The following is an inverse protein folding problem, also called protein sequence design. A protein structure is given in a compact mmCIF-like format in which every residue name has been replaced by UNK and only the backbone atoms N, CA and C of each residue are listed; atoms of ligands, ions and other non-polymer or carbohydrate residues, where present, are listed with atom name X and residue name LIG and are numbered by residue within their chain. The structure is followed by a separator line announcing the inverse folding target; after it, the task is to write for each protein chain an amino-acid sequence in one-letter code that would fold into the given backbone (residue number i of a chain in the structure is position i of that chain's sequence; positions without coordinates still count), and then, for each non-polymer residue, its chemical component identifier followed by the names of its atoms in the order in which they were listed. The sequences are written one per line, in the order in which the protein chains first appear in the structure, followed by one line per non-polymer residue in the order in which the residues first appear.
data_IF_026276011584
#
_entry.id   IF_026276011584
#
_cell.length_a   1.000
_cell.length_b   1.000
_cell.length_c   1.000
_cell.angle_alpha   90.00
_cell.angle_beta   90.00
_cell.angle_gamma   90.00
#
_symmetry.space_group_name_H-M   'P 1'
#
loop_
_entity.id
_entity.type
_entity.pdbx_description
1 polymer ?
#
# COMPACT_ATOMS: atom_id res chain seq x y z
N UNK A 1 11.48 -14.57 -15.17
CA UNK A 1 10.62 -15.55 -13.91
C UNK A 1 10.15 -14.00 -12.90
N UNK A 2 11.17 -13.30 -12.71
CA UNK A 2 10.61 -12.13 -11.97
C UNK A 2 10.06 -11.07 -12.69
N UNK A 3 9.84 -10.90 -13.81
CA UNK A 3 8.95 -9.87 -14.34
C UNK A 3 7.43 -10.18 -14.77
N UNK A 4 7.43 -11.62 -14.40
CA UNK A 4 5.97 -11.62 -14.51
C UNK A 4 5.40 -12.13 -13.00
N UNK A 5 6.40 -12.30 -12.01
CA UNK A 5 5.61 -11.71 -10.53
C UNK A 5 6.09 -10.37 -10.58
N UNK A 6 6.28 -9.36 -10.98
CA UNK A 6 6.80 -8.33 -10.80
C UNK A 6 5.20 -7.87 -11.52
N UNK A 7 5.11 -8.15 -12.67
CA UNK A 7 3.52 -7.98 -12.99
C UNK A 7 2.47 -8.05 -12.38
N UNK A 8 2.51 -9.55 -12.13
CA UNK A 8 1.53 -9.71 -11.04
C UNK A 8 1.04 -9.08 -9.98
N UNK A 9 2.65 -8.41 -9.27
CA UNK A 9 2.18 -7.86 -8.25
C UNK A 9 1.77 -6.48 -8.38
N UNK A 10 2.12 -5.69 -9.33
CA UNK A 10 1.78 -4.84 -9.64
C UNK A 10 -0.09 -4.20 -10.40
N UNK A 11 0.13 -5.63 -10.92
CA UNK A 11 -1.53 -5.31 -11.75
C UNK A 11 -3.06 -5.55 -10.83
N UNK A 12 -1.95 -7.05 -9.66
CA UNK A 12 -3.42 -7.26 -8.81
C UNK A 12 -2.76 -6.52 -7.08
N UNK A 13 -1.82 -5.88 -6.94
CA UNK A 13 -1.48 -5.63 -5.46
C UNK A 13 -2.50 -4.38 -5.21
N UNK A 14 -2.94 -3.43 -6.13
CA UNK A 14 -3.71 -2.20 -5.74
C UNK A 14 -5.09 -3.00 -5.82
N UNK A 15 -5.88 -4.07 -6.50
CA UNK A 15 -6.73 -4.72 -6.47
C UNK A 15 -7.11 -5.21 -5.32
N UNK A 16 -6.08 -5.83 -4.55
CA UNK A 16 -6.01 -7.01 -3.51
C UNK A 16 -5.76 -5.79 -2.29
N UNK A 17 -5.51 -4.54 -2.64
CA UNK A 17 -5.59 -3.65 -1.30
C UNK A 17 -6.72 -2.48 -1.29
N UNK A 18 -7.47 -2.69 -2.33
CA UNK A 18 -9.03 -1.72 -2.64
C UNK A 18 -9.71 -3.29 -2.17
N UNK A 19 -9.74 -4.63 -2.32
CA UNK A 19 -10.80 -5.55 -1.60
C UNK A 19 -10.37 -5.42 -0.09
N UNK A 20 -9.39 -5.27 0.25
CA UNK A 20 -8.96 -5.40 1.55
C UNK A 20 -9.66 -3.91 2.36
N UNK A 21 -9.48 -2.88 1.39
CA UNK A 21 -10.31 -1.79 1.92
C UNK A 21 -11.63 -1.56 2.00
N UNK A 22 -12.56 -2.51 1.53
CA UNK A 22 -13.70 -2.65 1.38
C UNK A 22 -14.59 -3.61 2.45
N UNK A 23 -13.62 -4.56 2.57
CA UNK A 23 -13.90 -5.41 3.70
C UNK A 23 -13.64 -4.55 5.46
N UNK A 24 -12.29 -3.80 5.43
CA UNK A 24 -12.06 -2.92 6.46
C UNK A 24 -13.72 -1.64 6.66
N UNK A 25 -14.01 -1.71 5.27
CA UNK A 25 -15.19 -0.32 5.24
C UNK A 25 -16.29 -0.87 5.87
N UNK A 26 -16.77 -2.08 5.45
CA UNK A 26 -17.61 -3.10 6.01
C UNK A 26 -18.07 -3.98 7.28
N UNK A 27 -16.19 -3.82 8.27
CA UNK A 27 -15.95 -4.22 9.32
C UNK A 27 -16.40 -3.31 10.26
N UNK A 28 -15.90 -1.82 9.78
CA UNK A 28 -15.92 -0.56 10.70
C UNK A 28 -17.56 -0.23 10.62
N UNK A 29 -18.21 -0.06 9.52
CA UNK A 29 -19.95 -0.16 9.20
C UNK A 29 -20.61 -1.03 10.48
N UNK A 30 -20.25 -2.09 10.26
CA UNK A 30 -20.62 -2.96 11.19
C UNK A 30 -20.50 -2.56 12.91
N UNK A 31 -19.62 -2.74 12.86
CA UNK A 31 -19.31 -2.26 14.54
C UNK A 31 -19.87 -0.87 15.26
N UNK A 32 -19.99 -0.04 14.40
CA UNK A 32 -20.52 1.41 14.69
C UNK A 32 -22.25 1.47 14.42
N UNK A 33 -22.23 0.32 13.90
CA UNK A 33 -24.00 0.26 13.69
C UNK A 33 -24.62 1.54 13.14
N UNK A 34 -23.70 2.37 12.40
CA UNK A 34 -23.91 3.20 11.57
C UNK A 34 -24.41 3.16 9.83
N UNK A 35 -25.42 2.76 9.89
CA UNK A 35 -25.91 2.45 8.09
C UNK A 35 -25.99 3.39 7.78
N UNK A 36 -25.46 4.39 7.42
CA UNK A 36 -25.50 5.38 6.84
C UNK A 36 -25.03 5.12 5.23
N UNK A 37 -25.17 5.34 4.14
CA UNK A 37 -25.37 5.43 2.81
C UNK A 37 -23.85 6.33 2.38
N UNK A 38 -24.00 7.76 2.99
CA UNK A 38 -22.84 8.36 3.10
C UNK A 38 -21.66 8.10 4.25
N UNK A 39 -21.71 7.35 4.97
CA UNK A 39 -20.55 7.20 5.97
C UNK A 39 -20.02 5.94 5.56
N UNK A 40 -20.46 5.05 4.94
CA UNK A 40 -20.21 3.72 4.64
C UNK A 40 -19.29 4.29 3.02
N UNK A 41 -19.30 5.15 2.26
CA UNK A 41 -18.81 5.68 1.35
C UNK A 41 -17.71 6.38 1.60
N UNK A 42 -17.67 7.36 2.85
CA UNK A 42 -16.47 8.18 3.70
C UNK A 42 -15.50 6.95 4.02
N UNK A 43 -15.70 6.11 4.69
CA UNK A 43 -15.33 4.97 4.91
C UNK A 43 -14.44 4.24 3.66
N UNK A 44 -14.72 3.92 2.92
CA UNK A 44 -14.29 3.20 1.31
C UNK A 44 -13.50 4.24 0.49
N UNK A 45 -13.27 5.46 0.66
CA UNK A 45 -12.81 6.18 0.52
C UNK A 45 -11.47 6.93 1.08
N UNK A 46 -11.83 6.74 2.20
CA UNK A 46 -10.87 6.95 3.33
C UNK A 46 -9.81 5.34 3.12
N UNK A 47 -10.27 4.43 3.62
CA UNK A 47 -9.45 2.97 2.88
C UNK A 47 -9.07 3.07 1.84
N UNK A 48 -9.83 3.42 0.77
CA UNK A 48 -8.63 3.82 -0.58
C UNK A 48 -7.72 4.32 -0.35
N UNK A 49 -7.70 5.47 -0.05
CA UNK A 49 -6.69 6.27 -0.14
C UNK A 49 -5.05 5.80 0.60
N UNK A 50 -5.56 4.89 1.62
CA UNK A 50 -5.01 4.77 2.69
C UNK A 50 -4.14 3.46 1.58
N UNK A 51 -4.58 2.34 1.04
CA UNK A 51 -4.54 1.37 0.26
C UNK A 51 -3.60 2.31 -1.34
N UNK A 52 -4.03 3.43 -1.66
CA UNK A 52 -3.32 3.89 -2.63
C UNK A 52 -1.71 4.31 -2.34
N UNK A 53 -1.37 4.77 -1.04
CA UNK A 53 -0.57 4.98 -0.22
C UNK A 53 0.35 3.91 -0.11
N UNK A 54 0.03 2.82 0.62
CA UNK A 54 0.06 1.71 0.65
C UNK A 54 1.02 0.84 -0.71
N UNK A 55 0.14 1.02 -1.81
CA UNK A 55 0.60 0.65 -3.18
C UNK A 55 1.94 0.93 -3.32
N UNK A 56 2.00 2.64 -3.48
CA UNK A 56 3.29 3.55 -3.94
C UNK A 56 4.11 2.61 -2.95
N UNK A 57 4.18 3.03 -1.66
CA UNK A 57 5.32 2.25 -0.80
C UNK A 57 5.48 1.18 -1.20
N UNK A 58 4.45 0.01 -1.57
CA UNK A 58 5.05 -1.44 -1.68
C UNK A 58 5.84 -1.35 -3.20
N UNK A 59 5.50 -0.56 -3.92
CA UNK A 59 6.32 0.02 -5.18
C UNK A 59 7.83 0.45 -5.10
N UNK A 60 7.93 1.30 -4.49
CA UNK A 60 9.16 2.08 -3.77
C UNK A 60 10.04 0.83 -3.27
N UNK A 61 9.75 0.01 -2.37
CA UNK A 61 10.55 -1.38 -1.91
C UNK A 61 11.18 -1.88 -3.02
N UNK A 62 10.11 -2.82 -3.64
CA UNK A 62 10.17 -3.20 -4.53
C UNK A 62 11.94 -2.55 -5.75
N UNK A 63 11.15 -1.87 -6.50
CA UNK A 63 12.18 -0.59 -6.69
C UNK A 63 13.54 -0.64 -5.91
N UNK A 64 13.49 -0.36 -4.85
CA UNK A 64 14.70 -0.05 -3.98
C UNK A 64 15.42 -1.17 -4.22
N UNK A 65 14.87 -2.76 -3.95
CA UNK A 65 15.47 -3.70 -4.05
C UNK A 65 16.13 -4.21 -5.50
N UNK A 66 15.72 -3.98 -6.45
CA UNK A 66 15.80 -3.93 -7.64
C UNK A 66 17.11 -3.04 -7.99
N UNK A 67 17.01 -1.69 -7.61
CA UNK A 67 18.43 -0.96 -7.70
C UNK A 67 19.36 -1.22 -6.58
N UNK A 68 19.65 -1.97 -5.80
CA UNK A 68 20.33 -2.86 -4.72
C UNK A 68 21.18 -4.19 -5.14
N UNK A 69 19.95 -4.43 -6.10
CA UNK A 69 20.39 -6.21 -6.68
C UNK A 69 21.54 -5.60 -7.77
N UNK A 70 21.21 -4.06 -8.41
CA UNK A 70 22.09 -3.93 -9.41
C UNK A 70 23.29 -2.84 -9.18
N UNK A 71 23.59 -2.86 -8.25
CA UNK A 71 24.17 -1.18 -7.55
C UNK A 71 25.73 -1.49 -7.72
N UNK A 72 26.73 -1.25 -8.61
CA UNK A 72 28.07 -0.72 -8.57
C UNK A 72 28.71 0.26 -8.12
N UNK A 73 27.84 1.70 -7.80
CA UNK A 73 28.65 2.58 -7.07
C UNK A 73 28.13 3.34 -6.11
N UNK A 74 28.31 3.73 -5.48
CA UNK A 74 28.69 4.20 -4.04
C UNK A 74 26.32 5.18 -3.77
N UNK A 75 26.67 5.91 -4.88
CA UNK A 75 25.19 6.35 -5.34
C UNK A 75 23.81 5.89 -5.54
N UNK A 76 24.55 4.50 -6.03
CA UNK A 76 23.05 3.75 -6.37
C UNK A 76 22.36 3.13 -5.37
N UNK A 77 23.41 2.21 -4.39
CA UNK A 77 23.63 1.88 -3.02
C UNK A 77 22.21 3.00 -1.98
N UNK A 78 23.03 4.29 -2.10
CA UNK A 78 22.08 5.17 -1.18
C UNK A 78 21.13 5.24 -2.08
N UNK A 79 20.73 5.39 -3.27
CA UNK A 79 19.71 6.20 -3.71
C UNK A 79 18.79 4.28 -3.46
N UNK A 80 19.13 3.47 -3.55
CA UNK A 80 18.16 2.18 -3.59
C UNK A 80 17.75 2.06 -1.67
N UNK A 81 18.58 2.57 -0.85
CA UNK A 81 18.32 1.85 0.49
C UNK A 81 17.45 3.19 0.65
N UNK A 82 17.66 4.46 -0.07
CA UNK A 82 16.74 5.73 0.25
C UNK A 82 15.11 5.10 -0.21
N UNK A 83 15.66 4.52 -0.90
CA UNK A 83 13.72 4.08 -2.13
C UNK A 83 13.41 2.88 -1.19
N UNK A 84 14.23 1.96 -0.34
CA UNK A 84 13.76 1.24 0.37
C UNK A 84 13.45 1.52 1.58
N UNK A 85 13.93 3.15 2.33
CA UNK A 85 13.45 3.17 3.67
C UNK A 85 11.98 4.09 3.49
N UNK A 86 12.19 4.47 2.52
CA UNK A 86 11.11 5.49 1.87
C UNK A 86 9.57 4.91 1.99
N UNK A 87 9.74 3.40 0.67
CA UNK A 87 8.26 2.86 0.45
C UNK A 87 8.18 1.88 2.27
N UNK A 88 9.26 1.57 2.81
CA UNK A 88 8.67 1.28 4.86
C UNK A 88 7.96 2.18 5.31
N UNK A 89 8.01 3.55 5.20
CA UNK A 89 7.58 4.08 5.95
C UNK A 89 6.09 4.64 5.52
N UNK A 90 6.09 4.81 3.95
CA UNK A 90 5.00 4.93 3.47
C UNK A 90 3.81 3.90 3.89
N UNK A 91 4.13 2.88 3.45
CA UNK A 91 3.87 1.38 4.00
C UNK A 91 2.89 1.47 5.12
N UNK A 92 3.93 1.80 6.47
CA UNK A 92 3.22 1.59 7.55
C UNK A 92 2.37 2.83 7.96
N UNK A 93 2.94 3.89 7.32
CA UNK A 93 1.59 4.92 7.82
C UNK A 93 0.66 5.11 6.71
N UNK A 94 0.72 3.97 5.74
CA UNK A 94 -0.83 4.31 4.50
C UNK A 94 -0.89 3.24 4.86
N UNK A 95 -0.80 2.29 5.50
CA UNK A 95 -1.36 0.70 5.53
C UNK A 95 -2.84 1.14 6.19
N UNK A 96 -3.84 0.24 5.30
CA UNK A 96 -5.32 0.27 5.93
C UNK A 96 -5.64 -0.74 6.80
N UNK A 97 -5.44 0.24 7.89
CA UNK A 97 -5.66 -0.40 9.15
C UNK A 97 -6.65 0.33 9.81
N UNK A 98 -7.54 -0.43 10.85
CA UNK A 98 -8.91 0.43 11.70
C UNK A 98 -7.89 1.26 12.74
N UNK A 99 -7.99 2.60 12.40
CA UNK A 99 -7.54 3.32 13.79
C UNK A 99 -8.58 3.39 14.75
N UNK A 100 -7.58 2.84 15.55
CA UNK A 100 -8.41 2.79 16.98
C UNK A 100 -9.21 4.22 17.24
N UNK A 101 -10.34 4.73 17.20
CA UNK A 101 -10.64 6.00 17.54
C UNK A 101 -11.15 5.86 19.06
#
# INVERSE_FOLDING_TARGET
MVEKLFGIVFIWGIQALLVWSLLLAIKHAAEEKKWGFIAFFIYIFHYAKASFGTWIGLVAIVFGIGILSMADKLGEILGGVFFLLFGIVVVYWCFPRKEAG
#
